data_IF_270849374050
#
_entry.id   IF_270849374050
#
_cell.length_a   1.000
_cell.length_b   1.000
_cell.length_c   1.000
_cell.angle_alpha   90.00
_cell.angle_beta   90.00
_cell.angle_gamma   90.00
#
_symmetry.space_group_name_H-M   'P 1'
#
loop_
_entity.id
_entity.type
_entity.pdbx_description
1 polymer ?
#
# COMPACT_ATOMS: atom_id res chain seq x y z
N UNK A 1 13.36 -15.10 0.76
CA UNK A 1 13.53 -14.39 0.13
C UNK A 1 14.72 -13.83 -0.69
N UNK A 2 15.09 -14.15 -1.89
CA UNK A 2 16.68 -13.79 -2.25
C UNK A 2 17.09 -12.43 -1.43
N UNK A 3 17.99 -11.98 -1.72
CA UNK A 3 18.72 -11.09 -1.54
C UNK A 3 17.98 -9.47 -2.01
N UNK A 4 17.72 -9.47 -3.26
CA UNK A 4 17.36 -8.62 -4.02
C UNK A 4 15.90 -7.96 -3.67
N UNK A 5 15.31 -9.04 -3.43
CA UNK A 5 13.89 -9.58 -2.81
C UNK A 5 13.65 -8.43 -1.79
N UNK A 6 14.48 -8.91 -0.84
CA UNK A 6 14.49 -8.51 0.95
C UNK A 6 14.47 -7.05 0.71
N UNK A 7 15.73 -6.76 -0.23
CA UNK A 7 16.36 -5.07 -0.17
C UNK A 7 14.91 -4.59 -0.94
N UNK A 8 14.17 -4.87 -1.66
CA UNK A 8 13.01 -4.05 -2.57
C UNK A 8 11.97 -3.77 -1.01
N UNK A 9 11.77 -4.87 -0.47
CA UNK A 9 10.63 -4.87 0.29
C UNK A 9 10.88 -3.95 1.41
N UNK A 10 11.94 -3.84 1.80
CA UNK A 10 13.16 -2.90 3.18
C UNK A 10 12.52 -1.79 2.99
N UNK A 11 12.78 -1.42 1.46
CA UNK A 11 12.34 0.00 0.67
C UNK A 11 11.08 0.40 0.52
N UNK A 12 10.30 -0.58 0.38
CA UNK A 12 8.81 -0.36 0.27
C UNK A 12 8.23 -0.17 1.60
N UNK A 13 8.97 -0.77 2.18
CA UNK A 13 8.06 -0.61 4.11
C UNK A 13 9.33 0.54 4.43
N UNK A 14 10.19 1.15 4.17
CA UNK A 14 10.71 2.44 4.90
C UNK A 14 10.07 3.26 4.33
N UNK A 15 9.22 3.49 3.13
CA UNK A 15 8.77 4.53 3.13
C UNK A 15 7.81 4.70 1.72
N UNK A 16 6.27 4.62 2.32
CA UNK A 16 5.48 4.22 1.42
C UNK A 16 5.21 5.63 0.17
N UNK A 17 5.30 6.64 1.00
CA UNK A 17 5.25 7.94 0.20
C UNK A 17 5.90 8.14 -1.08
N UNK A 18 7.30 7.19 -1.34
CA UNK A 18 7.93 7.40 -2.17
C UNK A 18 7.81 6.62 -3.58
N UNK A 19 8.30 7.11 -4.87
CA UNK A 19 8.20 6.24 -5.79
C UNK A 19 8.22 4.79 -6.27
N UNK A 20 7.35 4.01 -5.94
CA UNK A 20 7.36 2.76 -5.61
C UNK A 20 7.18 1.55 -6.94
N UNK A 21 7.32 2.80 -8.08
CA UNK A 21 7.00 2.08 -9.28
C UNK A 21 8.26 1.09 -9.87
N UNK A 22 7.99 0.01 -10.40
CA UNK A 22 9.00 -0.73 -10.75
C UNK A 22 10.23 -0.23 -11.11
N UNK A 23 10.45 0.63 -12.64
CA UNK A 23 11.39 0.83 -13.14
C UNK A 23 12.03 1.62 -11.76
N UNK A 24 11.62 2.80 -11.17
CA UNK A 24 12.18 3.64 -9.82
C UNK A 24 13.43 2.97 -9.39
N UNK A 25 12.37 1.38 -8.48
CA UNK A 25 12.90 0.12 -7.85
C UNK A 25 14.04 -0.50 -8.40
N UNK A 26 14.01 -0.75 -9.45
CA UNK A 26 14.60 -1.58 -10.62
C UNK A 26 16.30 -0.47 -10.78
N UNK A 27 15.85 0.63 -11.10
CA UNK A 27 16.76 1.78 -11.10
C UNK A 27 17.85 1.50 -9.90
N UNK A 28 17.12 1.57 -8.95
CA UNK A 28 17.84 1.54 -7.55
C UNK A 28 18.64 0.30 -7.22
N UNK A 29 18.58 -0.57 -7.57
CA UNK A 29 19.12 -1.90 -7.03
C UNK A 29 19.71 -2.36 -8.32
N UNK A 30 19.58 -0.84 -10.02
CA UNK A 30 21.32 -1.36 -10.28
C UNK A 30 20.81 -3.10 -11.31
N UNK A 31 19.14 -3.27 -11.78
CA UNK A 31 18.86 -4.43 -12.40
C UNK A 31 17.95 -4.13 -13.14
N UNK A 32 17.53 -5.16 -14.40
CA UNK A 32 16.53 -5.03 -15.36
C UNK A 32 15.58 -5.23 -14.57
N UNK A 33 14.14 -4.30 -15.23
CA UNK A 33 12.86 -4.79 -14.22
C UNK A 33 12.11 -5.40 -14.86
N UNK A 34 12.41 -6.06 -16.41
CA UNK A 34 11.44 -6.86 -16.32
C UNK A 34 11.96 -8.45 -15.33
N UNK A 35 13.93 -8.52 -15.15
CA UNK A 35 14.28 -9.38 -14.44
C UNK A 35 13.83 -9.57 -12.66
N UNK A 36 13.23 -8.04 -12.33
CA UNK A 36 13.25 -7.61 -11.03
C UNK A 36 11.27 -8.43 -11.00
N UNK A 37 10.81 -7.91 -12.14
CA UNK A 37 9.33 -7.99 -12.17
C UNK A 37 9.10 -9.73 -11.87
N UNK A 38 9.97 -10.48 -12.43
CA UNK A 38 9.55 -12.13 -12.37
C UNK A 38 9.82 -12.54 -11.69
N UNK A 39 11.40 -12.03 -10.76
CA UNK A 39 11.72 -13.13 -9.54
C UNK A 39 10.98 -12.18 -8.39
N UNK A 40 10.24 -11.27 -8.20
CA UNK A 40 9.49 -10.28 -6.95
C UNK A 40 8.16 -11.68 -7.22
N UNK A 41 7.78 -11.68 -8.13
CA UNK A 41 6.15 -12.46 -8.64
C UNK A 41 6.44 -13.41 -8.24
N UNK A 42 7.83 -14.26 -8.57
CA UNK A 42 7.94 -16.00 -8.68
C UNK A 42 7.99 -16.20 -6.73
N UNK A 43 8.93 -15.39 -6.10
CA UNK A 43 9.76 -15.15 -4.70
C UNK A 43 7.89 -15.07 -3.71
N UNK A 44 7.00 -13.74 -3.76
CA UNK A 44 6.69 -13.51 -3.12
C UNK A 44 4.97 -13.78 -3.96
N UNK A 45 4.76 -14.69 -5.24
CA UNK A 45 3.50 -14.76 -5.22
C UNK A 45 2.67 -13.52 -5.57
N UNK A 46 2.67 -12.29 -5.45
CA UNK A 46 2.12 -11.07 -5.98
C UNK A 46 2.81 -10.00 -7.11
N UNK A 47 2.57 -9.63 -8.34
CA UNK A 47 3.17 -8.31 -8.92
C UNK A 47 4.01 -7.41 -8.00
N UNK A 48 4.91 -6.87 -8.39
CA UNK A 48 5.09 -5.60 -7.06
C UNK A 48 4.59 -4.28 -6.98
N UNK A 49 3.60 -4.12 -8.04
CA UNK A 49 2.52 -2.92 -8.29
C UNK A 49 1.55 -3.81 -7.18
N UNK A 50 1.12 -5.03 -6.86
CA UNK A 50 0.03 -4.98 -6.04
C UNK A 50 0.68 -5.36 -4.61
N UNK A 51 1.52 -5.62 -4.53
CA UNK A 51 2.22 -5.87 -3.25
C UNK A 51 2.46 -4.29 -2.51
N UNK A 52 3.20 -3.28 -3.34
CA UNK A 52 3.05 -2.32 -2.59
C UNK A 52 1.05 -1.81 -2.50
N UNK A 53 0.53 -1.57 -3.54
CA UNK A 53 -0.63 -1.11 -3.11
C UNK A 53 -1.68 -1.94 -2.23
N UNK A 54 -1.00 -3.47 -1.85
CA UNK A 54 -1.23 -4.16 -0.26
C UNK A 54 -0.90 -3.28 0.65
N UNK A 55 0.19 -2.87 0.70
CA UNK A 55 1.05 -2.37 1.63
C UNK A 55 0.21 -0.98 2.18
N UNK A 56 -0.10 0.17 1.07
CA UNK A 56 -0.35 1.07 1.41
C UNK A 56 -1.50 0.88 1.95
N UNK A 57 -2.38 0.37 1.11
CA UNK A 57 -3.98 0.39 1.75
C UNK A 57 -3.75 -0.48 3.27
N UNK A 58 -3.16 -1.74 3.61
CA UNK A 58 -2.54 -1.32 4.93
C UNK A 58 -2.49 -0.79 6.11
N UNK A 59 -1.62 0.68 5.70
CA UNK A 59 -1.55 1.47 6.65
C UNK A 59 -2.67 2.50 6.63
N UNK A 60 -3.35 2.62 5.23
CA UNK A 60 -4.59 3.28 5.38
C UNK A 60 -5.68 2.41 6.95
N UNK A 61 -5.75 1.29 6.59
CA UNK A 61 -6.35 1.26 7.53
C UNK A 61 -6.56 1.24 8.90
N UNK A 62 -4.69 1.02 8.90
CA UNK A 62 -4.08 1.20 10.49
C UNK A 62 -4.11 2.95 11.17
N UNK A 63 -4.30 3.41 9.85
CA UNK A 63 -4.46 5.08 10.00
C UNK A 63 -6.26 5.48 10.34
N UNK A 64 -7.04 4.74 9.83
CA UNK A 64 -8.21 4.64 10.08
C UNK A 64 -9.26 4.38 11.49
N UNK A 65 -7.98 3.32 11.84
CA UNK A 65 -8.53 2.44 13.28
C UNK A 65 -7.94 4.15 14.59
N UNK A 66 -6.62 4.32 14.22
CA UNK A 66 -5.93 4.86 15.50
C UNK A 66 -5.94 6.44 15.16
N UNK A 67 -6.57 7.33 14.12
CA UNK A 67 -6.59 8.19 14.13
C UNK A 67 -7.63 8.94 13.70
N UNK A 68 -8.06 10.31 13.66
CA UNK A 68 -9.21 11.31 13.26
C UNK A 68 -9.06 11.99 11.88
N UNK A 69 -7.58 11.52 11.32
CA UNK A 69 -7.21 12.29 10.41
C UNK A 69 -8.33 12.37 9.16
N UNK A 70 -8.48 13.05 8.32
CA UNK A 70 -9.16 12.91 7.38
C UNK A 70 -8.76 12.31 5.86
N UNK A 71 -10.06 11.57 5.86
CA UNK A 71 -9.59 10.19 4.59
C UNK A 71 -8.92 10.98 3.57
N UNK A 72 -8.41 12.00 2.99
CA UNK A 72 -7.43 12.41 1.94
C UNK A 72 -6.47 12.91 2.53
N UNK A 73 -6.19 13.25 4.19
CA UNK A 73 -4.86 13.19 4.34
C UNK A 73 -4.37 11.81 4.65
N UNK A 74 -5.46 10.76 5.06
CA UNK A 74 -5.08 9.51 5.15
C UNK A 74 -3.83 9.17 3.97
N UNK A 75 -4.76 9.19 2.57
CA UNK A 75 -4.44 8.81 1.28
C UNK A 75 -3.21 8.87 1.08
N UNK A 76 -3.08 10.67 1.48
CA UNK A 76 -1.62 11.43 1.32
C UNK A 76 -0.34 10.54 2.30
N UNK A 77 -0.43 10.08 3.28
CA UNK A 77 0.25 9.40 4.23
C UNK A 77 0.72 8.12 3.65
N UNK A 78 -0.52 7.13 3.18
CA UNK A 78 -0.09 6.15 2.36
C UNK A 78 0.70 6.02 1.47
N UNK A 79 0.83 7.16 0.70
CA UNK A 79 1.53 7.37 -0.64
C UNK A 79 0.44 6.81 -2.21
N UNK A 80 -0.77 7.83 -1.68
CA UNK A 80 -1.61 7.73 -3.10
C UNK A 80 -2.74 9.05 -2.78
N UNK A 81 -1.23 10.49 -3.05
CA UNK A 81 -2.15 11.57 -2.75
C UNK A 81 -3.72 11.68 -3.22
N UNK A 82 -3.69 11.12 -4.72
CA UNK A 82 -5.32 11.44 -4.88
C UNK A 82 -6.72 10.91 -4.18
N UNK A 83 -7.02 11.21 -3.73
CA UNK A 83 -8.21 10.46 -2.52
C UNK A 83 -9.48 9.59 -3.39
N UNK A 84 -9.51 10.19 -4.85
CA UNK A 84 -10.59 9.41 -5.72
C UNK A 84 -9.84 7.73 -6.01
N UNK A 85 -8.46 8.00 -6.44
CA UNK A 85 -8.09 6.57 -6.33
C UNK A 85 -7.74 5.69 -5.47
N UNK A 86 -7.16 6.32 -4.55
CA UNK A 86 -7.46 6.12 -2.54
C UNK A 86 -8.43 5.24 -2.54
N UNK A 87 -9.97 6.05 -2.81
CA UNK A 87 -11.08 5.36 -2.64
C UNK A 87 -11.06 4.05 -3.01
N UNK A 88 -10.96 4.39 -4.79
CA UNK A 88 -11.68 2.83 -5.52
C UNK A 88 -10.84 1.73 -4.94
N UNK A 89 -9.68 2.11 -4.97
CA UNK A 89 -8.60 1.19 -4.65
C UNK A 89 -8.71 0.25 -3.14
N UNK A 90 -9.20 0.96 -2.66
CA UNK A 90 -9.50 0.83 -0.89
C UNK A 90 -10.54 0.07 -1.34
N UNK A 91 -12.01 0.53 -2.14
CA UNK A 91 -12.97 -0.43 -2.25
C UNK A 91 -12.89 -1.47 -2.44
N UNK A 92 -12.03 -1.49 -3.51
CA UNK A 92 -11.50 -2.96 -4.28
C UNK A 92 -10.80 -4.42 -3.15
N UNK A 93 -10.14 -3.68 -2.35
CA UNK A 93 -8.99 -4.55 -2.02
C UNK A 93 -10.14 -4.72 -0.52
N UNK A 94 -10.52 -4.21 0.22
CA UNK A 94 -11.02 -4.43 1.12
C UNK A 94 -13.45 -4.74 1.46
N UNK A 95 -13.42 -3.73 0.32
CA UNK A 95 -15.15 -4.04 0.19
C UNK A 95 -15.89 -3.04 0.36
N UNK A 96 -15.35 -2.05 0.91
CA UNK A 96 -16.04 -1.02 1.57
C UNK A 96 -14.61 -0.17 1.38
N UNK A 97 -15.55 1.34 1.23
CA UNK A 97 -14.71 2.90 1.12
C UNK A 97 -14.33 3.09 2.33
N UNK A 98 -13.17 3.84 2.24
CA UNK A 98 -12.58 4.37 3.73
C UNK A 98 -13.48 4.71 4.44
N UNK A 99 -14.32 5.50 4.17
CA UNK A 99 -15.30 6.58 4.92
C UNK A 99 -16.50 5.22 5.84
N UNK A 100 -17.23 4.38 4.70
CA UNK A 100 -18.18 3.65 5.10
C UNK A 100 -17.13 2.41 6.64
N UNK A 101 -16.11 2.20 5.98
CA UNK A 101 -15.27 1.37 7.29
C UNK A 101 -15.02 2.21 8.20
N UNK A 102 -14.70 3.11 8.44
CA UNK A 102 -14.57 3.90 9.84
C UNK A 102 -15.48 4.17 10.26
N UNK A 103 -16.80 4.64 9.95
CA UNK A 103 -18.50 4.87 10.03
C UNK A 103 -18.57 2.70 11.15
N UNK A 104 -18.31 2.09 10.50
CA UNK A 104 -18.50 0.84 10.80
C UNK A 104 -17.68 0.33 11.89
N UNK A 105 -16.31 0.81 11.90
CA UNK A 105 -15.69 0.26 13.08
C UNK A 105 -15.83 1.41 14.12
N UNK A 106 -16.43 2.30 14.05
CA UNK A 106 -16.18 3.35 15.02
C UNK A 106 -17.90 3.13 16.15
N UNK A 107 -19.07 2.83 15.09
CA UNK A 107 -20.04 2.19 15.64
C UNK A 107 -19.45 1.20 16.79
N UNK A 108 -19.10 -0.30 15.92
CA UNK A 108 -18.65 -1.93 16.78
C UNK A 108 -18.03 -1.06 18.10
N UNK A 109 -17.00 0.20 18.30
CA UNK A 109 -16.63 0.79 19.36
C UNK A 109 -17.67 1.12 20.51
N UNK A 110 -18.59 2.00 19.83
CA UNK A 110 -19.62 2.70 20.70
C UNK A 110 -20.22 1.37 21.44
N UNK A 111 -20.59 0.25 20.73
CA UNK A 111 -21.53 -1.21 21.58
C UNK A 111 -21.06 -1.69 22.99
N UNK A 112 -19.74 -1.00 22.91
CA UNK A 112 -19.19 -1.46 24.02
C UNK A 112 -19.31 -0.77 25.02
#
# INVERSE_FOLDING_TARGET
YSLLVQKIITTIDTDLTADLTLNVLAGKMNVNASYLSTLFKKETGNTLTDYVNEKRIQHGILLLHSTSLQIQTIASYCGIPDVNYFTKLFKKKVGKTPKEYREIFLKGGKKK
#
